data_IF_453825410122
#
_entry.id   IF_453825410122
#
_cell.length_a   1.000
_cell.length_b   1.000
_cell.length_c   1.000
_cell.angle_alpha   90.00
_cell.angle_beta   90.00
_cell.angle_gamma   90.00
#
_symmetry.space_group_name_H-M   'P 1'
#
loop_
_entity.id
_entity.type
_entity.pdbx_description
1 polymer ?
#
# COMPACT_ATOMS: atom_id res chain seq x y z
N UNK A 1 -0.94 14.91 -12.83
CA UNK A 1 -0.98 15.99 -11.34
C UNK A 1 -0.14 15.20 -10.55
N UNK A 2 1.52 15.07 -10.81
CA UNK A 2 2.38 14.88 -9.86
C UNK A 2 2.04 15.08 -8.02
N UNK A 3 1.73 14.02 -7.64
CA UNK A 3 2.06 14.23 -6.03
C UNK A 3 3.36 14.29 -5.67
N UNK A 4 3.90 15.62 -5.58
CA UNK A 4 5.60 15.79 -5.13
C UNK A 4 4.95 14.79 -3.89
N UNK A 5 6.08 13.90 -3.96
CA UNK A 5 6.08 13.16 -2.47
C UNK A 5 7.25 14.10 -1.56
N UNK A 6 6.67 14.25 0.07
CA UNK A 6 7.43 15.01 0.67
C UNK A 6 8.86 15.01 0.68
N UNK A 7 9.27 14.21 -0.05
CA UNK A 7 10.54 13.83 0.02
C UNK A 7 11.43 14.58 -1.35
N UNK A 8 11.28 15.31 -2.05
CA UNK A 8 11.87 16.19 -2.69
C UNK A 8 11.71 17.60 -2.77
N UNK A 9 11.37 17.64 -1.21
CA UNK A 9 11.97 19.22 -0.86
C UNK A 9 13.14 19.60 -0.72
N UNK A 10 13.87 20.63 -1.68
CA UNK A 10 14.72 21.26 -1.59
C UNK A 10 15.10 21.51 -0.08
N UNK A 11 16.98 21.11 0.01
CA UNK A 11 16.97 21.82 1.23
C UNK A 11 16.85 23.14 1.42
N UNK A 12 16.26 23.22 2.79
CA UNK A 12 15.79 24.72 3.24
C UNK A 12 16.76 25.95 3.49
N UNK A 13 17.95 25.31 3.19
CA UNK A 13 19.12 26.41 3.33
C UNK A 13 19.02 27.25 2.41
N UNK A 14 18.64 26.90 1.46
CA UNK A 14 18.74 27.75 -0.16
C UNK A 14 17.75 29.13 0.19
N UNK A 15 16.88 29.13 0.71
CA UNK A 15 15.66 30.11 0.61
C UNK A 15 15.88 31.09 2.16
N UNK A 16 16.75 32.42 1.17
CA UNK A 16 18.10 33.27 2.54
C UNK A 16 16.48 34.79 1.56
N UNK A 17 15.54 34.85 1.32
CA UNK A 17 14.70 36.10 0.87
C UNK A 17 13.68 36.02 2.41
N UNK A 18 13.46 37.39 2.53
CA UNK A 18 12.79 37.85 3.61
C UNK A 18 10.96 37.89 3.51
N UNK A 19 10.73 37.68 2.63
CA UNK A 19 9.61 37.32 1.86
C UNK A 19 9.20 35.89 2.28
N UNK A 20 10.15 35.19 2.23
CA UNK A 20 9.91 33.68 2.32
C UNK A 20 9.68 33.22 3.75
N UNK A 21 10.48 34.26 4.58
CA UNK A 21 10.37 34.19 6.07
C UNK A 21 8.91 34.90 6.75
N UNK A 22 8.41 35.90 6.18
CA UNK A 22 6.96 36.80 6.26
C UNK A 22 5.87 35.62 5.76
N UNK A 23 6.08 34.84 4.85
CA UNK A 23 5.26 33.61 4.69
C UNK A 23 5.27 32.42 5.22
N UNK A 24 6.31 32.29 5.87
CA UNK A 24 6.64 30.84 7.02
C UNK A 24 6.07 31.57 8.12
N UNK A 25 6.55 32.65 8.61
CA UNK A 25 5.45 33.24 10.00
C UNK A 25 4.07 33.42 9.98
N UNK A 26 3.63 33.86 8.55
CA UNK A 26 2.19 34.27 8.39
C UNK A 26 1.51 32.57 8.66
N UNK A 27 2.40 31.37 8.09
CA UNK A 27 1.73 30.50 7.74
C UNK A 27 1.81 29.69 9.45
N UNK A 28 2.84 29.96 9.92
CA UNK A 28 2.72 29.68 11.42
C UNK A 28 1.53 30.10 11.96
N UNK A 29 1.56 31.31 11.96
CA UNK A 29 0.46 32.07 12.59
C UNK A 29 -0.84 31.51 12.79
N UNK A 30 -1.36 30.93 11.47
CA UNK A 30 -2.17 30.31 10.99
C UNK A 30 -2.33 29.11 11.68
N UNK A 31 -0.99 28.67 11.24
CA UNK A 31 -1.76 27.24 12.23
C UNK A 31 -1.20 27.02 13.70
N UNK A 32 -0.96 28.02 14.42
CA UNK A 32 -1.39 28.04 15.92
C UNK A 32 -2.34 28.02 15.89
N UNK A 33 -3.29 28.80 15.30
CA UNK A 33 -4.95 29.09 15.38
C UNK A 33 -5.25 27.39 14.97
N UNK A 34 -5.17 26.72 14.05
CA UNK A 34 -5.75 25.55 14.00
C UNK A 34 -5.01 24.89 14.65
N UNK A 35 -3.98 24.70 15.15
CA UNK A 35 -3.35 23.76 16.31
C UNK A 35 -4.06 24.03 17.52
N UNK A 36 -4.72 24.88 17.79
CA UNK A 36 -5.37 24.97 19.36
C UNK A 36 -6.99 24.15 18.80
N UNK A 37 -7.86 24.68 18.17
CA UNK A 37 -8.58 23.72 17.65
C UNK A 37 -8.22 22.01 17.31
N UNK A 38 -7.12 21.91 16.87
CA UNK A 38 -6.91 20.66 16.34
C UNK A 38 -6.67 19.79 17.41
N UNK A 39 -6.17 20.33 18.85
CA UNK A 39 -5.58 19.86 19.95
C UNK A 39 -6.81 19.58 20.77
N UNK A 40 -7.92 20.41 20.89
CA UNK A 40 -9.30 19.82 21.46
C UNK A 40 -9.84 19.16 20.69
N UNK A 41 -9.94 19.12 18.84
CA UNK A 41 -10.82 17.81 18.44
C UNK A 41 -9.62 16.67 18.63
N UNK A 42 -8.23 16.81 19.02
CA UNK A 42 -7.43 15.70 19.16
C UNK A 42 -7.97 15.10 20.21
N UNK A 43 -8.66 15.37 21.57
CA UNK A 43 -8.78 15.06 22.43
C UNK A 43 -10.00 14.47 22.55
N UNK A 44 -11.13 14.88 22.19
CA UNK A 44 -12.86 14.16 21.93
C UNK A 44 -12.40 12.66 21.17
N UNK A 45 -12.77 11.67 21.87
CA UNK A 45 -13.56 10.63 20.82
C UNK A 45 -14.13 10.60 20.01
N UNK A 46 -13.72 10.48 18.76
CA UNK A 46 -14.59 10.41 17.54
C UNK A 46 -16.01 9.17 17.77
N UNK A 47 -16.89 9.30 17.54
CA UNK A 47 -18.24 8.34 17.48
C UNK A 47 -18.50 8.31 16.04
N UNK A 48 -19.28 7.32 16.10
CA UNK A 48 -19.83 6.56 14.61
C UNK A 48 -20.58 7.67 14.32
N UNK A 49 -21.79 8.12 14.96
CA UNK A 49 -22.23 9.38 14.35
C UNK A 49 -21.14 10.83 13.67
N UNK A 50 -20.26 10.82 14.20
CA UNK A 50 -19.42 11.95 13.76
C UNK A 50 -19.08 11.69 12.44
N UNK A 51 -18.39 10.38 12.46
CA UNK A 51 -17.94 9.78 11.02
C UNK A 51 -19.09 9.53 9.96
N UNK A 52 -20.65 9.39 10.41
CA UNK A 52 -21.29 9.50 9.52
C UNK A 52 -21.65 10.77 8.99
N UNK A 53 -21.39 11.74 9.86
CA UNK A 53 -21.81 13.04 9.96
C UNK A 53 -20.72 13.62 8.72
N UNK A 54 -19.22 13.65 9.21
CA UNK A 54 -18.32 14.06 7.82
C UNK A 54 -18.48 13.19 6.67
N UNK A 55 -19.06 11.57 7.05
CA UNK A 55 -18.82 11.22 5.54
C UNK A 55 -19.97 12.06 5.04
N UNK A 56 -21.79 12.16 4.91
CA UNK A 56 -22.57 12.92 4.26
C UNK A 56 -21.92 14.33 3.95
N UNK A 57 -21.12 15.02 4.86
CA UNK A 57 -20.75 16.24 4.37
C UNK A 57 -19.50 16.18 3.19
N UNK A 58 -18.83 15.15 3.59
CA UNK A 58 -17.83 14.89 2.40
C UNK A 58 -18.52 14.02 0.60
N UNK A 59 -19.65 13.50 0.84
CA UNK A 59 -19.97 12.54 -0.45
C UNK A 59 -19.61 13.13 -1.38
N UNK A 60 -20.19 14.34 -1.78
CA UNK A 60 -20.65 15.61 -2.82
C UNK A 60 -18.88 16.19 -3.10
N UNK A 61 -17.89 15.76 -2.44
CA UNK A 61 -16.40 16.44 -2.72
C UNK A 61 -16.05 15.86 -3.63
N UNK A 62 -14.55 16.02 -4.21
CA UNK A 62 -13.88 15.73 -5.32
C UNK A 62 -13.04 14.87 -4.81
N UNK A 63 -12.26 14.55 -3.29
CA UNK A 63 -11.30 13.79 -2.61
C UNK A 63 -12.26 13.75 -1.78
N UNK A 64 -13.06 13.03 -1.05
CA UNK A 64 -13.73 12.98 0.50
C UNK A 64 -12.79 11.90 1.07
N UNK A 65 -12.46 10.76 0.73
CA UNK A 65 -11.42 10.15 1.30
C UNK A 65 -10.29 10.68 1.70
N UNK A 66 -9.67 11.43 0.94
CA UNK A 66 -8.22 12.06 1.70
C UNK A 66 -8.75 13.31 2.33
N UNK A 67 -10.24 14.05 2.38
CA UNK A 67 -10.65 14.60 3.66
C UNK A 67 -11.41 14.16 4.79
N UNK A 68 -11.61 13.06 4.96
CA UNK A 68 -12.07 12.13 5.83
C UNK A 68 -10.91 11.24 6.88
N UNK A 69 -9.68 10.98 6.25
CA UNK A 69 -8.81 9.96 6.66
C UNK A 69 -8.24 10.12 8.21
N UNK A 70 -7.64 11.51 8.12
CA UNK A 70 -7.49 11.96 9.75
C UNK A 70 -8.65 11.48 11.09
N UNK A 71 -9.95 11.54 10.52
CA UNK A 71 -11.11 10.99 11.24
C UNK A 71 -10.97 9.42 11.55
N UNK A 72 -10.71 8.93 10.46
CA UNK A 72 -10.99 7.38 10.49
C UNK A 72 -9.67 6.89 11.11
N UNK A 73 -8.50 7.62 11.06
CA UNK A 73 -7.63 6.74 12.06
C UNK A 73 -8.54 6.93 13.47
N UNK A 74 -8.46 8.53 13.63
CA UNK A 74 -8.62 8.63 15.32
C UNK A 74 -9.60 7.70 15.77
N UNK A 75 -10.76 7.19 15.21
CA UNK A 75 -11.76 6.47 15.56
C UNK A 75 -11.44 5.03 15.17
N UNK A 76 -10.47 4.26 14.49
CA UNK A 76 -9.92 2.75 14.42
C UNK A 76 -8.97 2.84 15.34
N UNK A 77 -8.37 3.58 15.76
CA UNK A 77 -7.36 3.47 17.15
C UNK A 77 -8.06 3.55 18.17
N UNK A 78 -9.23 3.98 18.57
CA UNK A 78 -9.92 3.94 20.21
C UNK A 78 -10.51 3.56 19.84
N UNK A 79 -11.36 3.07 18.65
CA UNK A 79 -12.83 2.32 18.81
C UNK A 79 -12.48 0.67 19.87
N UNK A 80 -13.79 -0.14 20.35
CA UNK A 80 -13.75 -0.91 21.03
C UNK A 80 -14.24 -1.75 19.57
N UNK A 81 -14.67 -3.42 19.87
CA UNK A 81 -15.16 -4.40 19.26
C UNK A 81 -16.49 -4.44 18.64
N UNK A 82 -17.07 -3.91 19.73
CA UNK A 82 -18.21 -3.30 19.37
C UNK A 82 -18.99 -1.86 18.72
N UNK A 83 -18.05 -1.26 19.10
CA UNK A 83 -17.85 0.18 18.00
C UNK A 83 -17.98 0.00 16.60
N UNK A 84 -16.92 -1.49 16.14
CA UNK A 84 -16.22 -1.61 14.97
C UNK A 84 -17.32 -2.19 14.33
N UNK A 85 -18.18 -3.23 15.58
CA UNK A 85 -19.49 -3.64 15.07
C UNK A 85 -20.51 -3.14 14.75
N UNK A 86 -20.87 -2.19 15.03
CA UNK A 86 -22.14 -1.37 14.83
C UNK A 86 -21.32 -0.35 13.57
N UNK A 87 -20.38 0.26 13.76
CA UNK A 87 -20.12 0.92 12.16
C UNK A 87 -20.10 0.18 10.92
N UNK A 88 -19.76 -1.18 10.83
CA UNK A 88 -20.08 -1.82 10.20
C UNK A 88 -21.49 -2.49 9.67
N UNK A 89 -22.48 -2.35 10.64
CA UNK A 89 -24.15 -2.45 10.54
C UNK A 89 -24.37 -1.08 10.07
N UNK A 90 -23.71 0.27 10.08
CA UNK A 90 -24.35 0.89 9.62
C UNK A 90 -23.66 1.44 8.18
N UNK A 91 -22.76 0.80 8.28
CA UNK A 91 -22.18 0.96 6.36
C UNK A 91 -22.96 -0.35 6.01
N UNK A 92 -23.26 -1.30 6.00
CA UNK A 92 -24.40 -2.55 5.02
C UNK A 92 -25.26 -1.19 5.47
N UNK A 93 -25.88 -1.03 5.79
CA UNK A 93 -27.31 -0.16 5.45
C UNK A 93 -27.54 1.29 5.32
N UNK A 94 -26.52 1.91 5.14
CA UNK A 94 -26.48 3.32 4.21
C UNK A 94 -26.36 3.30 2.99
N UNK A 95 -27.43 3.79 2.49
CA UNK A 95 -27.68 3.95 0.98
C UNK A 95 -27.11 4.64 0.24
N UNK A 96 -26.46 5.72 0.69
CA UNK A 96 -25.35 6.77 -0.30
C UNK A 96 -23.99 5.45 -0.58
N UNK A 97 -23.87 5.19 -1.49
CA UNK A 97 -22.37 4.43 -2.04
C UNK A 97 -21.54 5.23 -1.76
N UNK A 98 -21.24 6.21 -1.91
CA UNK A 98 -19.82 7.28 -1.22
C UNK A 98 -19.70 7.21 0.23
N UNK A 99 -20.77 7.20 0.78
CA UNK A 99 -21.16 7.71 2.03
C UNK A 99 -20.44 6.14 2.54
N UNK A 100 -21.06 4.95 2.27
CA UNK A 100 -20.80 3.36 2.68
C UNK A 100 -19.32 3.57 2.26
N UNK A 101 -18.77 3.60 1.39
CA UNK A 101 -17.57 3.42 0.77
C UNK A 101 -16.43 4.11 1.90
N UNK A 102 -16.92 5.68 2.45
CA UNK A 102 -15.99 6.39 3.66
C UNK A 102 -16.11 5.61 4.77
N UNK A 103 -17.47 4.82 4.97
CA UNK A 103 -17.43 4.17 6.40
C UNK A 103 -16.57 3.09 6.75
N UNK A 104 -16.85 2.26 5.57
CA UNK A 104 -15.70 0.86 5.06
C UNK A 104 -14.05 1.18 5.49
N UNK A 105 -13.81 2.49 5.08
CA UNK A 105 -12.37 2.48 5.19
C UNK A 105 -11.67 2.28 6.89
N UNK A 106 -12.53 2.37 7.68
CA UNK A 106 -11.45 2.13 8.71
C UNK A 106 -10.89 0.46 8.70
N UNK A 107 -12.01 -0.44 8.47
CA UNK A 107 -11.54 -1.77 7.93
C UNK A 107 -10.66 -2.23 7.07
N UNK A 108 -10.08 -1.73 6.33
CA UNK A 108 -9.36 -1.42 4.82
C UNK A 108 -8.02 -0.52 5.47
N UNK A 109 -7.66 -0.35 6.84
CA UNK A 109 -6.47 0.62 6.63
C UNK A 109 -5.43 -0.55 6.89
N UNK A 110 -4.26 -0.15 6.20
CA UNK A 110 -3.15 -0.84 5.63
C UNK A 110 -2.16 -0.47 7.17
N UNK A 111 -2.18 -0.58 8.69
CA UNK A 111 -1.77 -0.24 9.66
C UNK A 111 -1.39 -1.45 10.64
N UNK A 112 -1.29 -1.47 11.59
CA UNK A 112 -1.09 -2.35 13.26
C UNK A 112 -2.14 -1.86 13.93
N UNK A 113 -3.16 -1.04 13.71
CA UNK A 113 -4.35 -1.12 13.94
C UNK A 113 -5.79 -1.70 13.10
N UNK A 114 -5.27 -2.36 11.96
CA UNK A 114 -6.42 -2.93 11.12
C UNK A 114 -6.69 -3.80 12.16
N UNK A 115 -8.45 -3.80 11.80
CA UNK A 115 -9.32 -4.41 12.50
C UNK A 115 -10.10 -5.17 11.38
N UNK A 116 -10.06 -6.06 11.36
CA UNK A 116 -10.78 -6.85 10.05
C UNK A 116 -12.08 -6.56 10.13
N UNK A 117 -13.17 -6.63 8.89
CA UNK A 117 -14.50 -6.30 8.76
C UNK A 117 -15.82 -7.39 9.36
N UNK A 118 -15.84 -7.31 10.87
CA UNK A 118 -16.67 -8.03 11.66
C UNK A 118 -17.42 -8.99 11.01
N UNK A 119 -18.71 -8.36 10.27
CA UNK A 119 -19.60 -9.07 9.93
C UNK A 119 -19.19 -10.31 8.78
N UNK A 120 -20.09 -10.76 8.38
CA UNK A 120 -20.22 -11.54 7.30
C UNK A 120 -19.47 -10.43 5.66
N UNK A 121 -18.99 -11.43 4.81
CA UNK A 121 -17.64 -10.58 3.58
C UNK A 121 -18.73 -10.52 2.27
N UNK A 122 -19.97 -11.35 2.14
CA UNK A 122 -20.48 -11.39 1.39
C UNK A 122 -21.28 -10.31 0.42
N UNK A 123 -21.75 -9.00 1.34
CA UNK A 123 -22.02 -7.94 0.80
C UNK A 123 -20.90 -7.08 0.11
N UNK A 124 -19.07 -7.37 0.67
CA UNK A 124 -18.13 -6.36 0.37
C UNK A 124 -17.74 -7.21 -1.06
N UNK A 125 -17.70 -8.38 -1.16
CA UNK A 125 -17.96 -8.98 -2.59
C UNK A 125 -18.56 -8.54 -3.51
N UNK A 126 -19.99 -8.18 -3.22
CA UNK A 126 -20.96 -7.52 -4.47
C UNK A 126 -20.04 -6.11 -4.34
N UNK A 127 -20.07 -5.04 -3.40
CA UNK A 127 -19.61 -3.87 -3.34
C UNK A 127 -18.65 -3.79 -4.01
N UNK A 128 -17.39 -4.83 -4.48
CA UNK A 128 -16.01 -4.95 -5.29
C UNK A 128 -16.27 -4.66 -6.80
N UNK A 129 -17.96 -5.09 -6.92
CA UNK A 129 -18.29 -5.30 -8.37
C UNK A 129 -19.03 -3.67 -8.65
N UNK A 130 -18.95 -2.66 -7.82
CA UNK A 130 -19.83 -1.19 -7.73
C UNK A 130 -19.12 -0.70 -8.60
N UNK A 131 -19.85 0.29 -9.68
CA UNK A 131 -19.78 1.51 -10.96
C UNK A 131 -19.41 2.51 -9.95
N UNK A 132 -19.37 2.79 -8.38
CA UNK A 132 -18.83 3.87 -7.68
C UNK A 132 -17.35 3.27 -7.53
N UNK A 133 -16.46 3.39 -7.90
CA UNK A 133 -15.13 3.42 -7.78
C UNK A 133 -14.68 3.23 -6.36
N UNK A 134 -14.80 4.35 -6.03
CA UNK A 134 -14.46 4.84 -4.47
C UNK A 134 -15.09 3.26 -3.29
N UNK A 135 -16.56 2.98 -3.53
CA UNK A 135 -17.00 1.66 -2.94
C UNK A 135 -16.22 0.61 -3.48
N UNK A 136 -15.70 0.20 -4.78
CA UNK A 136 -15.18 -1.09 -5.16
C UNK A 136 -13.99 -1.26 -4.23
N UNK A 137 -13.16 -0.02 -4.18
CA UNK A 137 -12.16 0.20 -3.79
C UNK A 137 -12.28 -0.18 -2.27
N UNK A 138 -12.92 0.28 -1.34
CA UNK A 138 -13.10 0.25 0.03
C UNK A 138 -13.37 -1.15 0.27
N UNK A 139 -14.45 -1.94 -0.57
CA UNK A 139 -14.72 -3.22 -0.23
C UNK A 139 -13.16 -4.18 -0.58
N UNK A 140 -12.45 -3.50 -1.72
CA UNK A 140 -11.37 -4.68 -2.10
C UNK A 140 -10.36 -4.60 -0.65
N UNK A 141 -10.67 -3.40 -0.29
CA UNK A 141 -8.94 -3.09 0.98
C UNK A 141 -9.59 -3.78 2.35
N UNK A 142 -11.26 -3.94 2.45
CA UNK A 142 -11.58 -4.65 3.62
C UNK A 142 -11.54 -6.32 3.29
N UNK A 143 -11.48 -6.60 2.10
CA UNK A 143 -11.40 -8.18 1.71
C UNK A 143 -10.07 -8.51 1.82
N UNK A 144 -8.69 -7.53 1.42
CA UNK A 144 -7.97 -8.05 1.60
C UNK A 144 -6.82 -8.52 3.02
N UNK A 145 -8.25 -8.50 4.36
CA UNK A 145 -7.64 -8.73 5.29
C UNK A 145 -7.97 -10.32 5.39
N UNK A 146 -9.02 -11.25 5.13
CA UNK A 146 -9.37 -12.27 4.55
C UNK A 146 -8.54 -13.31 3.80
N UNK A 147 -8.88 -14.50 4.41
CA UNK A 147 -8.27 -16.03 3.25
C UNK A 147 -9.53 -16.64 3.06
N UNK A 148 -9.85 -16.79 2.01
CA UNK A 148 -10.92 -17.58 1.90
C UNK A 148 -11.13 -17.63 0.14
N UNK A 149 -11.48 -18.69 -0.13
CA UNK A 149 -11.73 -19.42 -1.86
C UNK A 149 -12.46 -18.59 -2.27
N UNK A 150 -13.52 -17.92 -1.96
CA UNK A 150 -14.47 -17.14 -2.82
C UNK A 150 -14.02 -15.58 -3.23
N UNK A 151 -12.74 -15.08 -2.09
CA UNK A 151 -12.26 -14.04 -2.33
C UNK A 151 -10.88 -14.05 -3.85
N UNK A 152 -10.33 -15.33 -3.70
CA UNK A 152 -9.28 -15.56 -4.90
C UNK A 152 -10.37 -15.59 -6.46
N UNK A 153 -11.26 -16.85 -6.15
CA UNK A 153 -12.28 -16.78 -7.04
C UNK A 153 -12.75 -14.83 -7.57
N UNK A 154 -13.31 -13.65 -6.88
CA UNK A 154 -13.13 -12.52 -7.23
C UNK A 154 -12.13 -11.96 -7.50
N UNK A 155 -11.11 -12.17 -6.88
CA UNK A 155 -9.70 -11.00 -7.37
C UNK A 155 -9.33 -11.77 -9.07
N UNK A 156 -9.49 -12.97 -9.22
CA UNK A 156 -9.82 -13.32 -10.75
C UNK A 156 -10.13 -12.82 -11.74
N UNK A 157 -11.32 -12.65 -11.44
CA UNK A 157 -12.48 -12.32 -12.21
C UNK A 157 -12.13 -10.49 -12.60
N UNK A 158 -12.24 -9.79 -11.29
CA UNK A 158 -11.43 -8.02 -10.85
C UNK A 158 -10.20 -7.85 -11.78
N UNK A 159 -9.47 -9.12 -11.80
CA UNK A 159 -8.32 -8.31 -12.67
C UNK A 159 -8.34 -8.57 -13.76
N UNK A 160 -9.08 -8.83 -15.08
CA UNK A 160 -9.78 -9.31 -15.98
C UNK A 160 -10.65 -7.69 -16.13
N UNK A 161 -11.44 -7.55 -15.48
CA UNK A 161 -11.80 -6.16 -15.61
C UNK A 161 -10.72 -5.08 -15.17
N UNK A 162 -11.55 -4.24 -16.76
CA UNK A 162 -10.96 -2.68 -17.07
C UNK A 162 -11.35 -1.83 -15.81
N UNK A 163 -9.98 -0.96 -15.20
CA UNK A 163 -9.85 0.16 -14.27
C UNK A 163 -9.81 -0.23 -13.14
N UNK A 164 -10.47 -1.34 -12.77
CA UNK A 164 -10.44 -1.80 -11.16
C UNK A 164 -9.19 -3.43 -10.94
N UNK A 165 -8.68 -3.85 -12.53
CA UNK A 165 -7.61 -4.62 -12.54
C UNK A 165 -6.57 -4.63 -11.55
N UNK A 166 -5.91 -3.52 -11.37
CA UNK A 166 -4.91 -3.52 -10.20
C UNK A 166 -5.48 -2.81 -9.13
N UNK A 167 -6.79 -2.85 -8.76
CA UNK A 167 -6.89 -2.88 -6.87
C UNK A 167 -6.86 -4.37 -6.86
N UNK A 168 -7.85 -5.26 -7.54
CA UNK A 168 -7.92 -6.57 -7.06
C UNK A 168 -6.86 -7.45 -6.82
N UNK A 169 -5.97 -7.06 -7.34
CA UNK A 169 -4.31 -7.62 -6.92
C UNK A 169 -3.82 -7.74 -5.40
N UNK A 170 -4.59 -6.69 -4.58
CA UNK A 170 -3.99 -6.51 -2.96
C UNK A 170 -4.77 -7.99 -3.14
N UNK A 171 -6.03 -8.66 -2.94
CA UNK A 171 -7.12 -9.71 -2.83
C UNK A 171 -5.85 -10.95 -3.15
N UNK A 172 -5.23 -10.95 -3.85
CA UNK A 172 -4.05 -12.09 -3.95
C UNK A 172 -2.86 -12.34 -3.07
N UNK A 173 -2.81 -11.19 -2.12
CA UNK A 173 -1.76 -11.12 -1.21
C UNK A 173 -2.18 -12.02 -0.18
N UNK A 174 -3.36 -12.96 0.14
CA UNK A 174 -3.37 -14.15 1.11
C UNK A 174 -3.88 -14.92 0.93
N UNK A 175 -4.40 -14.65 -0.83
CA UNK A 175 -5.12 -15.89 -1.73
C UNK A 175 -4.48 -16.07 -2.76
N UNK A 176 -3.45 -15.55 -3.11
CA UNK A 176 -2.64 -16.49 -3.86
C UNK A 176 -2.23 -17.96 -4.09
N UNK A 177 -2.77 -18.31 -5.57
CA UNK A 177 -2.16 -19.41 -6.38
C UNK A 177 -0.86 -19.48 -7.03
N UNK A 178 -0.03 -20.66 -6.87
CA UNK A 178 0.87 -20.50 -7.89
C UNK A 178 0.80 -20.03 -9.32
N UNK A 179 -0.84 -20.63 -9.81
CA UNK A 179 -1.59 -20.23 -11.34
C UNK A 179 -1.69 -18.95 -11.53
N UNK A 180 -1.67 -17.77 -10.67
CA UNK A 180 -1.86 -17.02 -10.42
C UNK A 180 -0.78 -15.69 -11.58
N UNK A 181 0.81 -16.64 -10.96
CA UNK A 181 1.88 -16.15 -11.62
C UNK A 181 1.27 -15.42 -13.49
N UNK A 182 1.09 -16.34 -13.98
CA UNK A 182 0.51 -15.77 -15.29
C UNK A 182 -0.25 -14.64 -15.57
N UNK A 183 -1.46 -14.31 -14.58
CA UNK A 183 -2.21 -13.50 -14.52
C UNK A 183 -1.62 -11.85 -14.15
N UNK A 184 -1.12 -12.23 -13.11
CA UNK A 184 0.36 -11.31 -12.58
C UNK A 184 0.83 -10.68 -14.18
N UNK A 185 1.82 -11.96 -14.41
CA UNK A 185 2.51 -10.75 -15.65
C UNK A 185 1.73 -10.70 -16.82
N UNK A 186 0.81 -11.41 -17.20
CA UNK A 186 -0.45 -10.42 -18.12
C UNK A 186 -0.85 -8.86 -17.68
N UNK A 187 -0.94 -8.72 -16.30
CA UNK A 187 -1.63 -7.33 -15.98
C UNK A 187 -0.17 -6.39 -16.20
N UNK A 188 0.79 -6.76 -15.81
CA UNK A 188 2.14 -5.62 -15.89
C UNK A 188 2.71 -5.76 -16.95
N UNK A 189 2.51 -6.70 -17.88
CA UNK A 189 3.50 -6.73 -19.12
C UNK A 189 2.37 -5.61 -20.13
N UNK A 190 1.18 -5.52 -19.67
CA UNK A 190 0.22 -4.27 -20.52
C UNK A 190 0.96 -2.63 -20.20
N UNK A 191 1.32 -2.56 -19.32
CA UNK A 191 1.41 -1.26 -18.54
C UNK A 191 2.75 -1.10 -18.78
N UNK A 192 3.54 0.57 -19.57
CA UNK A 192 4.58 1.33 -19.69
C UNK A 192 5.08 1.15 -18.40
N UNK A 193 4.60 2.09 -17.41
CA UNK A 193 4.59 2.35 -15.89
C UNK A 193 3.79 1.27 -15.03
N UNK A 194 4.64 0.76 -14.50
CA UNK A 194 4.23 -0.06 -13.19
C UNK A 194 3.76 0.85 -12.20
N UNK A 195 1.93 1.50 -11.72
CA UNK A 195 1.98 1.99 -10.68
C UNK A 195 2.24 1.78 -9.46
N UNK A 196 2.78 2.59 -8.32
CA UNK A 196 3.16 2.27 -6.82
C UNK A 196 2.43 1.14 -5.95
N UNK A 197 1.24 1.18 -5.98
CA UNK A 197 -0.05 0.39 -5.22
C UNK A 197 0.17 -0.99 -5.73
N UNK A 198 0.83 -1.34 -7.16
CA UNK A 198 0.25 -2.31 -7.75
C UNK A 198 1.73 -3.17 -7.75
N UNK A 199 2.82 -1.95 -7.86
CA UNK A 199 4.50 -2.55 -7.06
C UNK A 199 4.77 -3.05 -5.40
N UNK A 200 3.48 -2.24 -5.11
CA UNK A 200 3.48 -2.87 -3.53
C UNK A 200 2.66 -4.24 -3.32
N UNK A 201 1.33 -4.58 -4.14
CA UNK A 201 0.92 -5.77 -3.69
C UNK A 201 1.93 -6.80 -4.68
N UNK A 202 2.36 -6.70 -5.42
CA UNK A 202 3.41 -7.32 -6.52
C UNK A 202 4.38 -8.14 -4.88
N UNK A 203 4.80 -7.41 -4.40
CA UNK A 203 5.93 -7.23 -3.39
C UNK A 203 5.34 -7.89 -2.37
N UNK A 204 4.41 -7.54 -1.44
CA UNK A 204 3.60 -8.32 -0.68
C UNK A 204 3.32 -9.83 -0.73
N UNK A 205 2.72 -10.27 -2.32
CA UNK A 205 2.25 -11.65 -2.82
C UNK A 205 3.64 -12.22 -2.89
N UNK A 206 4.86 -12.05 -3.30
CA UNK A 206 5.93 -13.31 -3.38
C UNK A 206 7.01 -12.83 -1.91
N UNK A 207 6.89 -11.51 -1.47
CA UNK A 207 7.33 -12.05 0.06
C UNK A 207 6.59 -13.13 0.92
N UNK A 208 5.33 -12.96 0.46
CA UNK A 208 4.99 -14.06 1.89
C UNK A 208 4.91 -15.52 1.58
N UNK A 209 4.46 -15.61 0.12
CA UNK A 209 4.46 -16.74 -0.82
C UNK A 209 5.77 -17.21 -1.09
N UNK A 210 7.14 -16.66 -1.22
CA UNK A 210 8.47 -17.06 -1.47
C UNK A 210 8.51 -18.11 -2.47
N UNK A 211 7.63 -17.24 -4.04
CA UNK A 211 8.22 -18.36 -5.14
C UNK A 211 8.92 -17.93 -5.72
N UNK A 212 9.50 -19.46 -6.46
CA UNK A 212 10.90 -19.55 -7.11
C UNK A 212 10.61 -18.63 -8.24
N UNK A 213 9.11 -19.74 -8.82
CA UNK A 213 9.40 -18.52 -10.53
C UNK A 213 9.09 -17.11 -10.21
N UNK A 214 8.43 -16.72 -9.21
CA UNK A 214 8.30 -15.09 -9.54
C UNK A 214 9.49 -14.04 -9.76
N UNK A 215 10.45 -14.93 -9.82
CA UNK A 215 12.01 -13.82 -10.41
C UNK A 215 11.55 -12.70 -11.72
N UNK A 216 10.59 -13.65 -12.54
CA UNK A 216 10.89 -12.62 -13.89
C UNK A 216 9.38 -11.25 -13.83
N UNK A 217 8.76 -12.00 -13.54
CA UNK A 217 7.72 -10.63 -13.01
C UNK A 217 8.31 -9.90 -11.64
N UNK A 218 9.14 -10.61 -11.01
CA UNK A 218 9.83 -8.88 -9.76
C UNK A 218 10.83 -8.37 -10.85
N UNK A 219 11.83 -9.02 -11.90
CA UNK A 219 12.58 -8.31 -12.88
C UNK A 219 12.00 -7.40 -13.49
N UNK A 220 11.08 -7.60 -14.06
CA UNK A 220 9.69 -6.99 -14.54
C UNK A 220 9.62 -5.27 -13.88
N UNK A 221 8.83 -5.88 -12.40
CA UNK A 221 8.47 -4.71 -12.00
C UNK A 221 9.54 -3.85 -11.49
N UNK A 222 10.98 -4.67 -10.79
CA UNK A 222 12.04 -3.62 -10.74
C UNK A 222 12.02 -2.60 -11.80
N UNK A 223 11.68 -3.17 -13.36
CA UNK A 223 12.65 -2.46 -14.80
C UNK A 223 11.55 -1.34 -14.63
N UNK A 224 10.35 -1.48 -14.73
CA UNK A 224 9.06 -0.74 -14.99
C UNK A 224 8.66 0.31 -13.59
N UNK A 225 9.25 0.26 -12.48
CA UNK A 225 8.63 0.93 -11.28
C UNK A 225 9.91 1.60 -11.44
N UNK A 226 8.94 3.20 -11.51
CA UNK A 226 10.03 4.61 -11.21
C UNK A 226 10.08 5.03 -9.73
N UNK A 227 9.62 3.97 -8.98
CA UNK A 227 9.49 4.49 -7.10
C UNK A 227 11.09 3.84 -6.44
N UNK A 228 11.62 4.36 -6.48
CA UNK A 228 13.19 4.13 -5.81
C UNK A 228 12.98 3.44 -4.22
N UNK A 229 11.91 3.80 -3.81
CA UNK A 229 11.22 2.55 -2.36
C UNK A 229 10.63 1.80 -2.52
N UNK A 230 9.85 1.56 -3.33
CA UNK A 230 9.11 -0.06 -4.34
C UNK A 230 10.60 -0.92 -4.50
N UNK A 231 11.11 -0.19 -5.25
CA UNK A 231 12.54 -0.89 -6.05
C UNK A 231 13.35 -1.32 -4.75
N UNK A 232 13.54 -0.89 -3.74
CA UNK A 232 14.35 -1.10 -2.62
C UNK A 232 13.87 -2.91 -2.70
N UNK A 233 12.24 -2.51 -2.17
CA UNK A 233 11.68 -3.83 -1.20
C UNK A 233 11.01 -5.30 -2.71
N UNK A 234 11.01 -5.07 -3.59
CA UNK A 234 11.30 -6.08 -5.18
C UNK A 234 12.65 -6.55 -5.10
N UNK A 235 13.97 -5.95 -4.92
CA UNK A 235 15.15 -6.38 -4.75
C UNK A 235 14.94 -7.54 -3.32
N UNK A 236 14.34 -6.77 -2.56
CA UNK A 236 13.88 -7.85 -1.36
C UNK A 236 13.32 -9.26 -1.46
N UNK A 237 12.22 -8.81 -2.11
CA UNK A 237 11.30 -9.85 -2.59
C UNK A 237 12.04 -10.72 -3.99
N UNK A 238 12.63 -10.18 -4.45
CA UNK A 238 13.75 -11.15 -5.16
C UNK A 238 14.73 -12.25 -4.38
N UNK A 239 14.91 -11.62 -3.35
CA UNK A 239 16.13 -12.21 -2.67
C UNK A 239 15.24 -13.68 -1.75
N UNK A 240 14.30 -13.40 -1.24
CA UNK A 240 13.88 -13.80 -0.78
C UNK A 240 13.00 -15.38 -1.63
N UNK A 241 12.48 -15.08 -2.82
CA UNK A 241 11.94 -16.09 -3.91
C UNK A 241 13.61 -16.51 -4.26
N UNK A 242 14.46 -16.81 -4.17
CA UNK A 242 15.49 -17.63 -4.92
C UNK A 242 17.22 -17.15 -4.48
N UNK A 243 16.85 -15.72 -4.58
CA UNK A 243 17.93 -14.56 -4.88
C UNK A 243 17.63 -13.55 -6.12
N UNK A 244 18.96 -12.54 -5.81
CA UNK A 244 18.82 -11.56 -6.98
C UNK A 244 20.07 -11.59 -8.14
N UNK A 245 19.68 -12.03 -9.20
CA UNK A 245 21.01 -11.45 -10.16
C UNK A 245 22.12 -11.21 -9.92
N UNK A 246 22.91 -11.12 -10.02
CA UNK A 246 24.18 -10.53 -9.94
C UNK A 246 24.40 -8.89 -10.21
N UNK A 247 23.84 -9.02 -11.99
CA UNK A 247 23.99 -7.82 -12.65
C UNK A 247 22.94 -6.75 -11.81
N UNK A 248 21.68 -6.97 -11.14
CA UNK A 248 20.86 -6.23 -10.41
C UNK A 248 21.40 -6.31 -9.45
N UNK A 249 22.26 -6.83 -8.47
CA UNK A 249 23.10 -6.58 -7.35
C UNK A 249 24.45 -4.92 -7.77
N UNK A 250 24.67 -5.33 -9.16
CA UNK A 250 25.69 -4.40 -9.56
C UNK A 250 25.04 -3.08 -9.46
N UNK A 251 23.93 -3.04 -10.08
CA UNK A 251 22.86 -1.47 -10.40
C UNK A 251 22.38 -1.52 -9.24
N UNK A 252 21.89 -1.95 -8.23
CA UNK A 252 21.92 -1.41 -6.92
C UNK A 252 22.82 -0.68 -6.25
N UNK A 253 23.84 -1.17 -6.36
CA UNK A 253 25.64 -0.13 -5.61
C UNK A 253 25.12 1.35 -6.14
N UNK A 254 24.22 1.61 -7.29
CA UNK A 254 24.00 3.16 -7.78
C UNK A 254 22.88 3.69 -7.27
N UNK A 255 21.81 3.09 -6.58
CA UNK A 255 20.65 3.40 -6.55
C UNK A 255 20.94 4.67 -5.95
N UNK A 256 19.62 5.72 -5.75
CA UNK A 256 19.60 6.59 -4.86
C UNK A 256 19.19 6.37 -3.79
N UNK A 257 18.31 5.30 -3.32
CA UNK A 257 18.13 4.87 -2.05
C UNK A 257 18.90 4.03 -1.25
N UNK A 258 19.85 4.89 -0.13
CA UNK A 258 20.98 4.14 0.54
C UNK A 258 20.77 2.65 0.56
N UNK A 259 19.62 2.33 1.53
CA UNK A 259 18.95 1.54 1.95
C UNK A 259 18.93 0.35 0.98
N UNK A 260 18.87 0.46 -0.15
CA UNK A 260 19.03 -0.50 -1.65
C UNK A 260 20.78 -0.48 -1.70
N UNK A 261 21.47 0.36 -1.70
CA UNK A 261 22.76 0.35 -2.36
C UNK A 261 23.74 -0.69 -0.71
N UNK A 262 22.84 -0.57 0.17
CA UNK A 262 23.72 -1.16 1.63
C UNK A 262 23.04 -2.65 1.49
N UNK A 263 22.18 -2.76 0.98
CA UNK A 263 21.59 -4.18 1.12
C UNK A 263 22.01 -4.78 -0.01
N UNK A 264 22.59 -4.10 -1.49
CA UNK A 264 22.95 -4.71 -1.96
C UNK A 264 24.58 -5.34 -2.12
N UNK A 265 25.36 -4.33 -1.13
CA UNK A 265 26.90 -4.45 -1.23
C UNK A 265 27.23 -6.18 -0.16
N UNK A 266 25.97 -5.97 0.92
CA UNK A 266 25.68 -6.76 2.39
C UNK A 266 25.72 -8.07 1.63
N UNK A 267 24.54 -8.43 -0.02
CA UNK A 267 24.49 -9.82 -0.50
C UNK A 267 25.96 -9.66 -1.85
N UNK A 268 26.42 -9.57 -1.80
CA UNK A 268 27.61 -9.08 -2.83
C UNK A 268 28.63 -9.85 -1.88
N UNK A 269 29.26 -9.00 -0.82
CA UNK A 269 29.89 -9.69 0.00
C UNK A 269 29.89 -11.35 0.83
N UNK A 270 28.33 -11.66 0.91
CA UNK A 270 28.20 -12.70 1.23
C UNK A 270 28.22 -13.52 -0.07
N UNK A 271 28.03 -13.35 -0.82
CA UNK A 271 28.48 -14.14 -2.10
C UNK A 271 29.81 -14.36 -2.72
N UNK A 272 30.46 -13.47 -1.94
CA UNK A 272 32.33 -13.62 -2.26
C UNK A 272 32.77 -14.65 -1.13
N UNK A 273 32.19 -14.94 -0.08
CA UNK A 273 32.74 -15.77 1.31
C UNK A 273 33.00 -17.16 0.59
N UNK A 274 31.48 -17.41 0.41
CA UNK A 274 30.61 -18.45 0.33
C UNK A 274 31.51 -19.63 -1.34
N UNK A 275 32.01 -18.18 -2.23
CA UNK A 275 33.10 -18.99 -3.61
C UNK A 275 34.68 -18.98 -3.25
N UNK A 276 34.84 -18.27 -2.02
CA UNK A 276 35.91 -18.76 -1.79
C UNK A 276 36.54 -19.99 -0.36
N UNK A 277 35.44 -20.69 0.39
CA UNK A 277 34.96 -21.02 1.60
C UNK A 277 35.09 -22.87 0.47
N UNK A 278 34.33 -22.77 -0.96
CA UNK A 278 34.01 -24.08 -1.67
C UNK A 278 35.75 -24.25 -2.69
N UNK A 279 36.14 -23.29 -2.67
CA UNK A 279 37.82 -23.85 -3.51
C UNK A 279 38.79 -24.19 -2.15
N UNK A 280 38.56 -24.46 -1.11
CA UNK A 280 39.58 -24.85 -0.19
C UNK A 280 39.57 -26.28 0.15
N UNK A 281 38.12 -26.88 -0.37
CA UNK A 281 38.05 -28.12 0.04
C UNK A 281 38.59 -29.19 -1.07
N UNK A 282 38.86 -28.89 -2.79
CA UNK A 282 39.12 -29.79 -3.43
C UNK A 282 40.95 -29.28 -3.35
N UNK A 283 41.35 -28.65 -2.65
CA UNK A 283 43.13 -28.78 -2.68
C UNK A 283 43.90 -30.27 -1.28
N UNK A 284 42.48 -30.55 -1.08
CA UNK A 284 42.81 -31.61 0.04
C UNK A 284 42.83 -33.12 -0.54
N UNK A 285 42.63 -33.52 -1.35
CA UNK A 285 42.36 -34.77 -2.13
C UNK A 285 43.26 -35.25 -3.32
N UNK A 286 44.29 -34.40 -3.30
CA UNK A 286 45.35 -34.92 -4.32
C UNK A 286 46.67 -35.22 -3.47
#
# INVERSE_FOLDING_TARGET
>A
IYTLSLHDALPISSLRSAAVKALVDTLKIRSDGVNLFQAEAKRRKITIDDLLQIARGLAAEERPRLKMTGSIYRFAKKASDSEMRDLAHAALHEEHETVRALLLKPFGLKTTWRRPFPLDISPLMEYAWSENTLLAESAIDCLEAFKDKRIHDLAVQLLERKGLGSFALALLIRNYRKIDDDLIAGLIGKSGVIPHHVQQDIREIYCRHRSADALPILLHTYRRGECAFCRHYIVRAMHRCGGVPMKILKECLYDCYDETRDFAKRLIKRSSIHSEGDGMNVRQLS
#
